data_IF_399831297165
#
_entry.id   IF_399831297165
#
_cell.length_a   1.000
_cell.length_b   1.000
_cell.length_c   1.000
_cell.angle_alpha   90.00
_cell.angle_beta   90.00
_cell.angle_gamma   90.00
#
_symmetry.space_group_name_H-M   'P 1'
#
loop_
_entity.id
_entity.type
_entity.pdbx_description
1 polymer ?
#
# COMPACT_ATOMS: atom_id res chain seq x y z
N UNK A 1 31.60 24.42 -15.59
CA UNK A 1 30.16 24.04 -16.08
C UNK A 1 29.87 24.12 -17.78
N UNK A 2 29.35 22.39 -18.43
CA UNK A 2 29.46 22.87 -20.15
C UNK A 2 28.11 23.48 -20.43
N UNK A 3 27.73 24.15 -21.20
CA UNK A 3 26.34 24.63 -21.56
C UNK A 3 25.52 23.81 -22.08
N UNK A 4 24.45 24.22 -21.51
CA UNK A 4 23.28 22.88 -21.23
C UNK A 4 23.27 21.90 -19.95
N UNK A 5 23.85 22.08 -19.44
CA UNK A 5 24.09 21.10 -18.33
C UNK A 5 23.92 21.40 -16.83
N UNK A 6 22.77 22.13 -16.40
CA UNK A 6 21.89 22.77 -15.36
C UNK A 6 20.49 22.34 -15.31
N UNK A 7 20.65 21.80 -14.20
CA UNK A 7 19.09 21.56 -14.17
C UNK A 7 19.03 21.97 -12.62
N UNK A 8 17.56 21.21 -11.84
CA UNK A 8 16.75 21.55 -10.85
C UNK A 8 16.32 20.02 -10.13
N UNK A 9 16.09 19.62 -9.15
CA UNK A 9 15.66 18.77 -9.03
C UNK A 9 15.04 19.30 -7.07
N UNK A 10 14.20 19.13 -6.72
CA UNK A 10 13.21 18.95 -5.55
C UNK A 10 13.28 17.38 -4.32
N UNK A 11 13.87 17.47 -3.86
CA UNK A 11 14.04 16.39 -2.84
C UNK A 11 13.20 16.42 -1.22
N UNK A 12 12.38 15.43 -1.24
CA UNK A 12 12.11 15.24 0.29
C UNK A 12 13.33 15.63 1.38
N UNK A 13 13.20 15.82 2.26
CA UNK A 13 14.44 15.91 3.34
C UNK A 13 13.01 15.17 4.76
N UNK A 14 13.09 14.37 5.09
CA UNK A 14 12.59 14.12 6.42
C UNK A 14 13.17 14.96 7.84
N UNK A 15 12.25 15.30 8.59
CA UNK A 15 12.72 15.62 9.87
C UNK A 15 12.72 15.29 11.10
N UNK A 16 14.75 14.57 11.11
CA UNK A 16 14.80 14.46 12.40
C UNK A 16 14.59 14.93 13.66
N UNK A 17 14.67 14.31 14.29
CA UNK A 17 14.17 15.19 15.95
C UNK A 17 15.61 14.92 16.56
N UNK A 18 16.10 16.17 17.15
CA UNK A 18 16.81 15.62 18.44
C UNK A 18 16.09 16.04 19.47
N UNK A 19 16.14 15.14 20.44
CA UNK A 19 15.44 15.36 21.94
C UNK A 19 16.01 14.85 23.43
N UNK A 20 16.84 16.02 23.98
CA UNK A 20 17.81 15.49 24.90
C UNK A 20 19.29 15.02 24.25
N UNK A 21 19.09 13.53 24.26
CA UNK A 21 20.50 12.52 23.91
C UNK A 21 19.82 11.86 23.06
N UNK A 22 18.33 11.64 22.60
CA UNK A 22 17.52 10.84 21.62
C UNK A 22 17.70 10.98 20.79
N UNK A 23 18.32 10.21 19.46
CA UNK A 23 18.00 10.70 17.86
C UNK A 23 16.92 10.31 17.08
N UNK A 24 15.37 10.40 17.03
CA UNK A 24 14.20 10.31 16.73
C UNK A 24 14.94 10.11 14.82
N UNK A 25 15.07 9.16 14.46
CA UNK A 25 15.52 8.88 12.76
C UNK A 25 14.06 9.03 12.08
N UNK A 26 13.41 9.65 11.20
CA UNK A 26 12.37 9.17 10.39
C UNK A 26 12.62 8.46 9.09
N UNK A 27 12.01 7.20 8.92
CA UNK A 27 12.60 6.03 7.62
C UNK A 27 10.89 5.69 7.16
N UNK A 28 11.38 4.53 6.10
CA UNK A 28 10.71 4.03 5.48
C UNK A 28 10.35 2.97 6.08
N UNK A 29 8.99 1.48 6.36
CA UNK A 29 9.04 0.45 6.84
C UNK A 29 8.41 -0.37 5.58
N UNK A 30 8.80 -1.44 4.84
CA UNK A 30 8.49 -2.32 3.91
C UNK A 30 8.54 -3.37 4.41
N UNK A 31 6.99 -4.60 4.62
CA UNK A 31 6.47 -5.51 4.77
C UNK A 31 7.08 -6.46 3.25
N UNK A 32 7.67 -7.32 3.10
CA UNK A 32 7.83 -8.21 2.14
C UNK A 32 8.15 -9.79 2.13
N UNK A 33 7.33 -10.63 1.64
CA UNK A 33 7.31 -11.58 1.68
C UNK A 33 8.54 -12.48 0.50
N UNK A 34 9.11 -13.63 1.37
CA UNK A 34 10.26 -14.15 -0.16
C UNK A 34 11.49 -13.72 -0.25
N UNK A 35 11.46 -12.81 0.83
CA UNK A 35 13.15 -12.21 0.63
C UNK A 35 13.47 -11.98 2.52
N UNK A 36 15.20 -13.10 2.84
CA UNK A 36 15.51 -12.76 3.79
C UNK A 36 16.92 -11.75 3.99
N UNK A 37 17.79 -11.87 5.09
CA UNK A 37 18.70 -11.32 5.27
C UNK A 37 20.23 -11.56 4.38
N UNK A 38 19.69 -12.51 3.38
CA UNK A 38 21.26 -12.68 2.61
C UNK A 38 20.86 -12.38 1.40
N UNK A 39 19.92 -11.72 0.84
CA UNK A 39 19.19 -11.17 -0.11
C UNK A 39 19.58 -9.67 -0.41
N UNK A 40 20.29 -9.28 0.79
CA UNK A 40 20.30 -7.71 1.17
C UNK A 40 22.23 -7.89 2.29
N UNK A 41 22.88 -8.27 1.41
CA UNK A 41 24.46 -8.51 2.53
C UNK A 41 24.86 -7.01 2.45
N UNK A 42 24.64 -6.35 1.60
CA UNK A 42 25.35 -5.12 2.37
C UNK A 42 25.08 -4.09 2.81
N UNK A 43 23.54 -4.26 3.29
CA UNK A 43 22.29 -3.44 4.13
C UNK A 43 22.47 -1.90 3.29
N UNK A 44 22.88 -1.67 2.23
CA UNK A 44 22.52 -0.53 1.72
C UNK A 44 21.96 -0.68 0.43
N UNK A 45 20.84 0.15 0.06
CA UNK A 45 20.66 0.00 -1.19
C UNK A 45 20.81 1.50 -1.99
N UNK A 46 20.49 1.36 -3.28
CA UNK A 46 19.52 3.03 -4.16
C UNK A 46 18.45 2.73 -3.66
N UNK A 47 18.24 4.22 -3.42
CA UNK A 47 16.46 4.32 -3.30
C UNK A 47 16.20 5.42 -4.06
N UNK A 48 15.11 5.72 -4.52
CA UNK A 48 14.66 6.42 -5.53
C UNK A 48 16.18 7.36 -6.56
N UNK A 49 15.24 8.71 -7.25
CA UNK A 49 16.44 8.80 -8.18
C UNK A 49 17.39 9.49 -7.53
N UNK A 50 18.89 9.88 -9.19
CA UNK A 50 19.66 10.19 -8.28
C UNK A 50 20.82 8.96 -7.46
N UNK A 51 20.49 7.87 -7.79
CA UNK A 51 21.07 6.96 -6.32
C UNK A 51 21.38 7.30 -5.14
N UNK A 52 20.13 8.08 -4.50
CA UNK A 52 20.60 8.24 -3.44
C UNK A 52 20.11 6.74 -2.34
N UNK A 53 21.15 6.80 -1.62
CA UNK A 53 21.56 5.71 -0.72
C UNK A 53 20.42 5.77 0.73
N UNK A 54 19.76 4.45 0.88
CA UNK A 54 19.16 4.05 2.13
C UNK A 54 19.96 2.86 3.46
N UNK A 55 19.98 3.35 4.28
CA UNK A 55 20.57 1.63 4.76
C UNK A 55 19.36 1.01 5.22
N UNK A 56 19.34 -0.46 5.00
CA UNK A 56 18.30 -1.47 5.42
C UNK A 56 18.87 -1.72 6.64
N UNK A 57 17.52 -2.07 7.26
CA UNK A 57 17.35 -2.81 8.33
C UNK A 57 16.62 -4.11 8.24
N UNK A 58 16.98 -4.99 8.77
CA UNK A 58 15.84 -6.21 8.54
C UNK A 58 15.05 -6.93 9.74
N UNK A 59 14.16 -7.13 10.40
CA UNK A 59 13.34 -7.35 11.27
C UNK A 59 12.52 -8.60 11.05
N UNK A 60 12.21 -9.80 11.71
CA UNK A 60 11.44 -10.76 11.22
C UNK A 60 9.97 -10.60 12.02
N UNK A 61 9.33 -9.79 12.14
CA UNK A 61 8.50 -9.05 13.18
C UNK A 61 7.18 -9.07 12.63
N UNK A 62 6.12 -10.40 12.72
CA UNK A 62 4.99 -10.67 12.04
C UNK A 62 3.97 -9.61 12.84
N UNK A 63 4.39 -8.69 13.34
CA UNK A 63 2.95 -8.22 14.52
C UNK A 63 2.95 -6.77 14.24
N UNK A 64 3.28 -6.38 12.69
CA UNK A 64 2.76 -5.10 12.40
C UNK A 64 1.21 -4.42 12.87
N UNK A 65 0.37 -5.63 12.62
CA UNK A 65 -1.08 -5.05 12.17
C UNK A 65 -1.70 -6.02 13.46
N UNK A 66 -2.29 -5.98 14.42
CA UNK A 66 -2.55 -6.40 15.31
C UNK A 66 -4.16 -6.64 15.07
N UNK A 67 -5.29 -7.68 14.96
CA UNK A 67 -6.04 -8.44 15.10
C UNK A 67 -7.10 -7.05 16.22
N UNK A 68 -7.98 -6.40 15.83
CA UNK A 68 -8.80 -5.12 16.63
C UNK A 68 -10.22 -6.20 16.84
N UNK A 69 -10.42 -7.17 18.06
CA UNK A 69 -11.34 -7.59 18.19
C UNK A 69 -12.75 -6.57 18.30
N UNK A 70 -12.35 -5.50 18.70
CA UNK A 70 -13.85 -4.29 18.96
C UNK A 70 -14.32 -3.99 17.71
N UNK A 71 -13.34 -4.00 16.65
CA UNK A 71 -13.75 -3.70 15.59
C UNK A 71 -14.77 -4.54 15.00
N UNK A 72 -13.90 -5.86 14.67
CA UNK A 72 -14.58 -7.35 14.24
C UNK A 72 -16.23 -7.89 15.07
N UNK A 73 -16.27 -7.45 15.91
CA UNK A 73 -17.38 -7.57 17.29
C UNK A 73 -18.35 -6.25 16.43
N UNK A 74 -18.00 -4.86 16.55
CA UNK A 74 -18.52 -3.97 15.96
C UNK A 74 -19.10 -4.26 14.49
N UNK A 75 -18.67 -5.01 13.31
CA UNK A 75 -18.94 -5.11 11.76
C UNK A 75 -19.57 -6.04 12.28
N UNK A 76 -19.38 -7.62 13.00
CA UNK A 76 -20.18 -8.41 12.91
C UNK A 76 -21.36 -8.06 13.36
N UNK A 77 -21.92 -7.17 14.63
CA UNK A 77 -23.21 -6.56 15.19
C UNK A 77 -24.06 -5.42 13.90
N UNK A 78 -23.13 -4.68 13.26
CA UNK A 78 -23.76 -3.41 12.50
C UNK A 78 -24.15 -4.15 11.17
N UNK A 79 -23.30 -5.05 10.43
CA UNK A 79 -22.94 -5.54 9.29
C UNK A 79 -22.65 -4.26 8.11
N UNK A 80 -22.06 -3.64 8.63
CA UNK A 80 -20.93 -2.27 8.08
C UNK A 80 -20.12 -2.58 8.69
N UNK A 81 -19.28 -2.35 7.27
CA UNK A 81 -17.49 -1.89 7.55
C UNK A 81 -16.65 -1.08 5.99
N UNK A 82 -16.00 -0.36 6.71
CA UNK A 82 -15.37 0.50 5.01
C UNK A 82 -13.82 0.03 5.16
N UNK A 83 -12.97 -0.30 3.54
CA UNK A 83 -11.88 -0.66 3.65
C UNK A 83 -11.29 0.71 3.28
N UNK A 84 -10.44 1.06 3.73
CA UNK A 84 -9.66 2.22 3.51
C UNK A 84 -8.45 2.06 2.35
N UNK A 85 -7.82 2.37 1.75
CA UNK A 85 -6.94 1.82 0.69
C UNK A 85 -5.50 2.53 1.54
N UNK A 86 -4.28 1.34 2.44
CA UNK A 86 -3.66 2.39 2.74
C UNK A 86 -2.25 2.96 1.86
N UNK A 87 -2.66 1.80 0.33
CA UNK A 87 -1.54 2.15 -0.66
C UNK A 87 -2.30 2.47 -2.21
N UNK A 88 -1.93 2.76 -3.02
CA UNK A 88 -2.92 3.45 -4.38
C UNK A 88 -3.15 2.30 -4.64
N UNK A 89 -4.18 1.85 -6.03
CA UNK A 89 -5.22 0.52 -6.38
C UNK A 89 -5.35 1.00 -7.44
N UNK A 90 -4.87 0.15 -8.21
CA UNK A 90 -5.18 -0.14 -9.91
C UNK A 90 -6.48 -1.07 -10.26
N UNK A 91 -7.39 -0.13 -10.56
CA UNK A 91 -8.51 -1.10 -11.17
C UNK A 91 -8.90 -0.70 -12.08
N UNK A 92 -9.22 -2.18 -13.15
CA UNK A 92 -9.69 -2.20 -14.56
C UNK A 92 -10.62 -1.08 -14.90
N UNK A 93 -11.94 -1.16 -14.16
CA UNK A 93 -12.87 -0.22 -13.99
C UNK A 93 -12.97 1.40 -13.59
N UNK A 94 -11.45 1.93 -13.54
CA UNK A 94 -11.17 3.48 -13.08
C UNK A 94 -11.01 3.16 -11.19
N UNK A 95 -11.81 3.87 -10.54
CA UNK A 95 -12.16 4.27 -9.42
C UNK A 95 -13.01 2.97 -8.98
N UNK A 96 -14.33 2.52 -9.71
CA UNK A 96 -14.94 1.68 -9.38
C UNK A 96 -14.60 0.40 -9.08
N UNK A 97 -15.10 -0.19 -8.40
CA UNK A 97 -14.78 -1.64 -7.94
C UNK A 97 -15.60 -2.51 -7.68
N UNK A 98 -15.83 -3.37 -8.32
CA UNK A 98 -16.86 -4.37 -7.82
C UNK A 98 -16.17 -4.82 -6.82
N UNK A 99 -16.13 -5.05 -5.34
CA UNK A 99 -15.58 -6.06 -4.56
C UNK A 99 -16.70 -6.89 -4.35
N UNK A 100 -18.04 -7.76 -4.44
CA UNK A 100 -18.85 -8.19 -3.89
C UNK A 100 -18.44 -9.15 -3.83
N UNK A 101 -17.58 -9.73 -5.31
CA UNK A 101 -17.01 -11.35 -5.51
C UNK A 101 -15.55 -11.61 -5.38
N UNK A 102 -15.07 -10.79 -3.75
CA UNK A 102 -13.97 -10.68 -2.77
C UNK A 102 -14.75 -11.34 -1.28
N UNK A 103 -16.12 -10.97 -1.18
CA UNK A 103 -17.01 -11.45 -0.04
C UNK A 103 -17.24 -12.95 -0.29
N UNK A 104 -17.67 -14.06 0.23
CA UNK A 104 -18.87 -14.67 0.96
C UNK A 104 -19.76 -14.11 1.56
N UNK A 105 -20.94 -13.95 0.99
CA UNK A 105 -22.09 -13.80 1.45
C UNK A 105 -22.59 -12.70 0.56
N UNK A 106 -24.03 -12.13 0.66
CA UNK A 106 -24.44 -11.06 0.22
C UNK A 106 -24.36 -9.55 0.63
N UNK A 107 -22.68 -8.83 0.27
CA UNK A 107 -22.52 -7.79 0.67
C UNK A 107 -22.10 -6.53 -0.91
N UNK A 108 -23.22 -5.73 -0.41
CA UNK A 108 -23.22 -4.63 -1.63
C UNK A 108 -22.30 -3.42 -1.05
N UNK A 109 -21.71 -2.94 -1.71
CA UNK A 109 -20.82 -1.24 -1.85
C UNK A 109 -22.01 -0.37 -2.05
N UNK A 110 -22.15 0.42 -1.20
CA UNK A 110 -23.00 1.60 -0.50
C UNK A 110 -22.68 2.85 -1.14
N UNK A 111 -21.33 3.02 -1.31
CA UNK A 111 -20.87 4.71 -1.39
C UNK A 111 -19.24 4.53 -1.45
N UNK A 112 -18.47 5.21 -1.94
CA UNK A 112 -16.92 5.51 -2.12
C UNK A 112 -16.72 7.20 -1.53
N UNK A 113 -15.10 7.49 -1.26
CA UNK A 113 -14.99 8.56 -0.97
C UNK A 113 -13.79 8.47 -1.57
N UNK A 114 -13.59 8.83 -2.86
CA UNK A 114 -12.14 8.66 -3.79
C UNK A 114 -11.86 10.18 -4.36
N UNK A 115 -10.58 9.92 -4.43
CA UNK A 115 -9.83 11.59 -4.65
C UNK A 115 -9.54 11.89 -6.35
N UNK A 116 -9.17 12.60 -6.75
CA UNK A 116 -8.96 12.86 -8.22
C UNK A 116 -7.84 11.67 -8.27
N UNK A 117 -7.46 11.01 -9.44
CA UNK A 117 -6.94 9.55 -9.59
C UNK A 117 -5.37 10.26 -9.91
N UNK A 118 -4.60 9.41 -9.45
CA UNK A 118 -2.99 9.03 -9.58
C UNK A 118 -2.58 8.51 -10.81
N UNK A 119 -1.51 9.41 -11.56
CA UNK A 119 -0.78 9.65 -12.82
C UNK A 119 0.19 8.55 -12.55
N UNK A 120 0.30 7.24 -12.18
CA UNK A 120 1.74 6.22 -11.81
C UNK A 120 1.91 5.97 -13.20
N UNK A 121 3.50 5.75 -13.90
CA UNK A 121 4.72 5.53 -14.23
C UNK A 121 5.45 4.85 -13.38
N UNK A 122 6.83 4.38 -14.43
CA UNK A 122 7.69 3.89 -13.86
C UNK A 122 9.09 3.68 -14.93
N UNK A 123 9.93 3.12 -14.65
CA UNK A 123 11.42 3.02 -15.75
C UNK A 123 11.40 1.36 -15.40
N UNK A 124 11.31 0.90 -16.67
CA UNK A 124 11.46 -0.88 -16.49
C UNK A 124 13.22 -0.61 -17.38
N UNK A 125 14.02 -1.17 -17.04
CA UNK A 125 15.37 -1.60 -17.23
C UNK A 125 15.32 -2.55 -17.80
N UNK A 126 15.93 -2.44 -18.97
CA UNK A 126 16.54 -3.45 -19.82
C UNK A 126 18.13 -3.83 -20.14
N UNK A 127 17.95 -5.44 -19.65
CA UNK A 127 19.25 -6.24 -19.03
C UNK A 127 19.92 -5.54 -18.23
N UNK A 128 20.89 -5.56 -18.21
CA UNK A 128 22.09 -5.22 -17.08
C UNK A 128 22.58 -3.75 -17.30
N UNK A 129 21.93 -3.14 -18.24
CA UNK A 129 22.51 -1.45 -18.37
C UNK A 129 20.83 -0.41 -17.62
N UNK A 130 21.66 0.51 -17.28
CA UNK A 130 21.00 1.60 -16.94
C UNK A 130 19.97 1.89 -18.19
N UNK A 131 19.81 1.62 -19.39
CA UNK A 131 18.97 2.06 -20.43
C UNK A 131 17.75 1.15 -20.11
N UNK A 132 16.38 1.44 -20.19
CA UNK A 132 15.39 1.08 -20.62
C UNK A 132 13.95 1.90 -21.16
N UNK A 133 13.06 2.05 -20.91
CA UNK A 133 11.66 2.91 -21.46
C UNK A 133 10.87 2.72 -19.79
N UNK A 134 9.77 3.85 -20.16
CA UNK A 134 8.89 4.31 -19.48
C UNK A 134 7.82 3.02 -19.16
N UNK A 135 7.63 3.08 -18.44
CA UNK A 135 6.35 2.27 -18.01
C UNK A 135 4.86 2.80 -18.48
N UNK A 136 3.98 1.95 -19.27
CA UNK A 136 2.83 2.69 -19.65
C UNK A 136 2.12 3.25 -18.57
N UNK A 137 1.24 4.59 -18.77
CA UNK A 137 0.65 5.76 -17.43
C UNK A 137 -0.63 4.36 -17.17
N UNK A 138 -0.61 4.45 -15.36
CA UNK A 138 -2.03 4.20 -15.24
C UNK A 138 -2.65 4.73 -14.37
N UNK A 139 -3.92 4.78 -14.71
CA UNK A 139 -4.36 5.51 -13.27
C UNK A 139 -5.17 5.10 -12.25
N UNK A 140 -4.63 5.33 -11.22
CA UNK A 140 -5.17 4.57 -10.05
C UNK A 140 -5.55 5.37 -8.95
N UNK A 141 -6.37 4.89 -8.13
CA UNK A 141 -7.49 5.07 -6.76
C UNK A 141 -6.42 5.83 -5.83
N UNK A 142 -6.12 6.77 -5.30
CA UNK A 142 -5.33 7.36 -4.87
C UNK A 142 -5.44 6.63 -3.25
N UNK A 143 -4.41 6.32 -2.49
CA UNK A 143 -4.08 6.11 -1.03
C UNK A 143 -4.87 7.78 -0.39
N UNK A 144 -5.67 6.55 0.56
CA UNK A 144 -6.51 7.56 1.51
C UNK A 144 -7.96 7.27 0.78
N UNK A 145 -8.29 6.52 -0.03
CA UNK A 145 -9.72 6.67 -0.42
C UNK A 145 -10.50 5.33 0.56
N UNK A 146 -11.67 5.76 0.60
CA UNK A 146 -12.21 4.70 1.28
C UNK A 146 -13.91 4.43 0.37
N UNK A 147 -14.19 3.10 0.55
CA UNK A 147 -15.63 2.04 0.25
C UNK A 147 -16.25 1.54 0.99
N UNK A 148 -17.66 2.49 1.35
CA UNK A 148 -18.04 2.02 1.86
C UNK A 148 -19.56 0.54 1.98
N UNK A 149 -19.34 -0.48 2.60
CA UNK A 149 -20.09 -1.64 2.41
C UNK A 149 -20.97 -1.84 3.96
N UNK A 150 -22.61 -2.59 2.87
CA UNK A 150 -23.50 -2.97 3.70
C UNK A 150 -23.12 -4.67 3.28
N UNK A 151 -23.74 -5.50 4.28
CA UNK A 151 -24.14 -6.79 4.22
C UNK A 151 -25.40 -7.41 4.24
N UNK A 152 -26.38 -7.73 3.56
CA UNK A 152 -27.39 -8.24 4.32
C UNK A 152 -27.57 -9.29 5.32
N UNK A 153 -26.65 -9.94 5.06
CA UNK A 153 -26.23 -11.22 5.97
C UNK A 153 -25.18 -12.21 5.57
N UNK A 154 -24.44 -12.08 6.80
CA UNK A 154 -23.03 -13.33 6.13
C UNK A 154 -22.97 -14.04 7.73
N UNK A 155 -22.29 -14.77 7.61
CA UNK A 155 -21.43 -15.80 8.61
C UNK A 155 -20.42 -14.76 9.61
N UNK A 156 -20.30 -15.28 11.11
CA UNK A 156 -19.40 -14.50 11.88
C UNK A 156 -17.52 -15.05 11.35
N UNK A 157 -17.78 -16.12 11.58
CA UNK A 157 -16.73 -17.13 10.73
C UNK A 157 -16.17 -16.20 9.39
N UNK A 158 -16.74 -16.38 8.50
CA UNK A 158 -17.03 -15.96 6.94
C UNK A 158 -16.39 -14.51 7.21
N UNK A 159 -16.35 -13.54 7.94
CA UNK A 159 -16.16 -12.10 8.15
C UNK A 159 -14.71 -12.39 8.68
N UNK A 160 -14.77 -13.06 9.44
CA UNK A 160 -12.94 -13.55 10.00
C UNK A 160 -12.25 -13.69 9.08
N UNK A 161 -12.42 -14.72 8.49
CA UNK A 161 -11.58 -15.16 7.31
C UNK A 161 -11.45 -13.81 6.40
N UNK A 162 -12.23 -13.04 5.97
CA UNK A 162 -12.26 -11.95 5.12
C UNK A 162 -11.52 -11.08 5.63
N UNK A 163 -11.45 -10.55 6.92
CA UNK A 163 -10.95 -9.59 7.76
C UNK A 163 -9.28 -10.10 7.97
N UNK A 164 -9.26 -11.37 8.24
CA UNK A 164 -8.15 -12.27 8.40
C UNK A 164 -6.69 -11.84 7.07
N UNK A 165 -7.53 -12.14 5.72
CA UNK A 165 -7.02 -12.29 4.58
C UNK A 165 -6.69 -10.81 4.01
N UNK A 166 -7.64 -9.94 4.05
CA UNK A 166 -7.97 -8.68 3.45
C UNK A 166 -7.05 -7.03 4.81
N UNK A 167 -7.04 -7.78 5.69
CA UNK A 167 -6.72 -6.54 6.51
C UNK A 167 -5.12 -6.01 6.43
N UNK A 168 -4.88 -5.42 5.76
CA UNK A 168 -3.32 -5.13 5.44
C UNK A 168 -2.41 -6.04 4.68
N UNK A 169 -2.29 -7.30 4.26
CA UNK A 169 -2.77 -8.35 4.07
C UNK A 169 -2.30 -8.47 2.71
N UNK A 170 -3.52 -9.23 1.88
CA UNK A 170 -3.77 -9.21 0.65
C UNK A 170 -4.11 -8.03 -0.61
N UNK A 171 -3.80 -8.18 -1.58
CA UNK A 171 -4.04 -6.82 -2.53
C UNK A 171 -5.40 -7.04 -2.62
N UNK A 172 -5.89 -5.39 -2.86
CA UNK A 172 -6.67 -5.53 -3.53
C UNK A 172 -7.27 -4.93 -5.10
N UNK A 173 -5.67 -4.63 -5.48
CA UNK A 173 -5.36 -4.00 -6.96
C UNK A 173 -5.78 -5.49 -8.12
N UNK A 174 -6.45 -5.11 -9.26
CA UNK A 174 -5.84 -5.51 -10.29
C UNK A 174 -4.88 -5.22 -10.72
N UNK A 175 -3.83 -4.60 -10.87
CA UNK A 175 -2.68 -4.60 -11.65
C UNK A 175 -1.76 -3.99 -10.37
N UNK A 176 -0.16 -4.79 -10.33
CA UNK A 176 0.87 -4.53 -9.65
C UNK A 176 0.59 -4.76 -8.11
N UNK A 177 -0.61 -6.33 -7.83
CA UNK A 177 -0.20 -6.81 -6.31
C UNK A 177 0.80 -6.79 -5.37
N UNK A 178 1.64 -7.37 -6.19
CA UNK A 178 2.76 -7.91 -5.70
C UNK A 178 3.81 -6.67 -5.17
N UNK A 179 3.91 -5.61 -5.91
CA UNK A 179 4.56 -4.49 -5.34
C UNK A 179 3.74 -3.44 -4.64
N UNK A 180 2.99 -3.67 -3.86
CA UNK A 180 2.42 -3.29 -2.89
C UNK A 180 0.92 -2.62 -2.66
N UNK A 181 0.67 -2.18 -4.58
CA UNK A 181 -0.76 -1.77 -4.55
C UNK A 181 -2.17 -2.43 -4.06
N UNK A 182 -3.20 -1.15 -3.97
CA UNK A 182 -4.18 -1.93 -3.21
C UNK A 182 -4.08 -2.36 -2.05
N UNK A 183 -3.27 -2.33 -1.19
CA UNK A 183 -2.92 -2.46 0.20
C UNK A 183 -4.24 -1.94 1.48
N UNK A 184 -5.56 -2.78 2.07
CA UNK A 184 -6.44 -2.39 2.39
C UNK A 184 -6.39 -2.65 3.97
N UNK A 185 -7.10 -1.32 4.79
CA UNK A 185 -7.59 -1.43 5.91
C UNK A 185 -9.27 -1.59 6.21
N UNK A 186 -9.36 -2.41 6.85
CA UNK A 186 -10.84 -2.75 7.22
C UNK A 186 -11.41 -2.17 8.33
N UNK A 187 -12.77 -1.08 8.78
CA UNK A 187 -12.89 -0.34 9.62
C UNK A 187 -14.59 -0.78 9.64
N UNK A 188 -14.63 -0.30 10.73
CA UNK A 188 -16.29 0.12 10.89
C UNK A 188 -16.87 1.64 11.20
N UNK A 189 -18.18 1.52 10.06
CA UNK A 189 -18.95 2.95 10.24
C UNK A 189 -20.39 3.26 10.69
#
# INVERSE_FOLDING_TARGET
>A
MKEGYLYTATHLRFKDKFEHITHIKTGFTLIAEGIDETDMPDKTIALGGERRRAVVSISQKDDFITKQPEVIEKIQHTKKFFIYLATPAIFRNGWYRDFSSKFDGDVKMVGAAVKKPLYISGWKIRGNSFKGYPRPIRKAVPAGSVYFFEAESWGDEQFEEFYEKYHFKESLSDEYPSAGFGIGLIGSW
#
